data_IF_693900345712
#
_entry.id   IF_693900345712
#
_cell.length_a   1.000
_cell.length_b   1.000
_cell.length_c   1.000
_cell.angle_alpha   90.00
_cell.angle_beta   90.00
_cell.angle_gamma   90.00
#
_symmetry.space_group_name_H-M   'P 1'
#
loop_
_entity.id
_entity.type
_entity.pdbx_description
1 polymer ?
#
# COMPACT_ATOMS: atom_id res chain seq x y z
N UNK A 1 -2.18 -9.38 8.61
CA UNK A 1 -3.14 -9.50 10.10
C UNK A 1 -2.76 -7.94 10.39
N UNK A 2 -3.44 -7.60 11.39
CA UNK A 2 -2.99 -6.40 11.96
C UNK A 2 -3.34 -6.83 13.60
N UNK A 3 -4.37 -7.23 13.65
CA UNK A 3 -4.88 -7.58 15.86
C UNK A 3 -3.99 -8.90 15.79
N UNK A 4 -3.61 -8.67 16.95
CA UNK A 4 -2.89 -10.25 17.67
C UNK A 4 -4.06 -11.20 17.97
N UNK A 5 -5.22 -10.77 18.34
CA UNK A 5 -6.18 -11.44 18.37
C UNK A 5 -6.51 -12.17 17.38
N UNK A 6 -6.67 -11.75 16.30
CA UNK A 6 -7.43 -12.28 14.77
C UNK A 6 -6.08 -12.75 14.52
N UNK A 7 -4.62 -12.63 14.65
CA UNK A 7 -3.73 -13.13 14.19
C UNK A 7 -3.40 -14.89 15.17
N UNK A 8 -3.68 -14.76 16.84
CA UNK A 8 -3.96 -16.17 17.75
C UNK A 8 -5.28 -16.93 17.36
N UNK A 9 -5.95 -16.23 16.85
CA UNK A 9 -7.29 -17.09 16.27
C UNK A 9 -7.29 -17.74 14.83
N UNK A 10 -6.28 -17.21 13.81
CA UNK A 10 -5.93 -17.52 12.48
C UNK A 10 -5.24 -18.99 12.99
N UNK A 11 -4.26 -18.67 13.76
CA UNK A 11 -2.77 -19.77 14.10
C UNK A 11 -3.50 -20.96 14.42
N UNK A 12 -4.44 -20.40 15.65
CA UNK A 12 -5.25 -21.72 16.43
C UNK A 12 -6.75 -22.27 15.18
N UNK A 13 -6.38 -21.47 15.06
CA UNK A 13 -7.79 -22.94 13.98
C UNK A 13 -7.80 -23.11 12.22
N UNK A 14 -6.83 -22.50 11.84
CA UNK A 14 -6.34 -22.33 10.15
C UNK A 14 -4.66 -22.63 9.98
N UNK A 15 -3.72 -23.66 10.85
CA UNK A 15 -2.87 -23.43 10.88
C UNK A 15 -1.86 -23.71 9.55
N UNK A 16 -2.47 -23.80 8.18
CA UNK A 16 -2.17 -24.24 7.28
C UNK A 16 -2.17 -22.90 6.40
N UNK A 17 -2.60 -21.66 6.77
CA UNK A 17 -2.68 -20.24 6.46
C UNK A 17 -1.24 -19.80 6.67
N UNK A 18 -0.76 -18.90 5.82
CA UNK A 18 0.24 -18.13 5.52
C UNK A 18 0.02 -16.48 6.30
N UNK A 19 0.59 -16.38 6.92
CA UNK A 19 0.37 -14.75 7.77
C UNK A 19 1.17 -13.61 7.08
N UNK A 20 0.74 -12.86 6.59
CA UNK A 20 1.26 -11.59 6.54
C UNK A 20 0.52 -10.82 7.15
N UNK A 21 2.17 -10.38 8.17
CA UNK A 21 2.39 -8.69 9.11
C UNK A 21 1.89 -7.75 7.85
N UNK A 22 1.43 -6.41 8.85
CA UNK A 22 0.88 -5.42 7.77
C UNK A 22 1.39 -4.02 8.04
N UNK A 23 1.75 -3.66 7.36
CA UNK A 23 2.59 -1.80 7.50
C UNK A 23 1.69 -1.11 7.88
N UNK A 24 0.11 -1.38 8.41
CA UNK A 24 -0.83 -0.75 9.14
C UNK A 24 -0.77 -1.06 11.13
N UNK A 25 0.27 -2.21 11.20
CA UNK A 25 0.97 -1.81 12.48
C UNK A 25 1.53 -0.76 12.76
N UNK A 26 2.30 -0.43 12.32
CA UNK A 26 2.85 1.67 12.31
C UNK A 26 4.43 0.74 12.62
N UNK A 27 5.08 -0.50 12.29
CA UNK A 27 6.63 -0.50 12.74
C UNK A 27 7.27 0.37 12.20
N UNK A 28 7.64 1.40 13.37
CA UNK A 28 9.00 2.68 12.64
C UNK A 28 10.11 2.36 13.80
N UNK A 29 9.94 1.84 14.55
CA UNK A 29 11.13 1.64 14.69
C UNK A 29 12.10 0.48 14.57
N UNK A 30 13.29 0.25 14.25
CA UNK A 30 13.95 -0.53 13.64
C UNK A 30 14.67 -1.84 14.45
N UNK A 31 14.20 -1.75 15.65
CA UNK A 31 14.31 -3.15 16.76
C UNK A 31 12.84 -4.02 16.48
N UNK A 32 11.91 -3.02 16.50
CA UNK A 32 10.74 -3.69 16.70
C UNK A 32 10.76 -4.47 15.33
N UNK A 33 11.27 -3.58 14.10
CA UNK A 33 11.02 -4.46 12.97
C UNK A 33 12.02 -6.24 12.99
N UNK A 34 12.95 -5.74 13.49
CA UNK A 34 13.75 -7.10 13.53
C UNK A 34 12.99 -7.88 14.42
N UNK A 35 12.36 -7.70 15.52
CA UNK A 35 11.39 -8.46 16.03
C UNK A 35 10.42 -9.05 15.63
N UNK A 36 9.66 -8.48 14.55
CA UNK A 36 8.50 -8.85 13.89
C UNK A 36 8.94 -9.73 13.13
N UNK A 37 10.51 -9.61 12.20
CA UNK A 37 10.99 -10.30 11.24
C UNK A 37 11.38 -11.68 11.84
N UNK A 38 11.89 -12.00 13.36
CA UNK A 38 12.06 -12.76 13.98
C UNK A 38 9.97 -13.62 14.12
N UNK A 39 9.43 -13.04 14.37
CA UNK A 39 8.09 -13.98 14.58
C UNK A 39 7.86 -14.74 13.03
N UNK A 40 6.95 -15.75 13.56
CA UNK A 40 6.36 -16.65 12.23
C UNK A 40 5.45 -16.08 11.22
N UNK A 41 5.90 -14.86 10.42
CA UNK A 41 5.22 -14.61 9.46
C UNK A 41 5.48 -14.83 8.04
N UNK A 42 5.31 -14.93 7.01
CA UNK A 42 5.71 -15.57 5.16
C UNK A 42 6.52 -14.49 4.95
N UNK A 43 5.07 -13.65 5.34
CA UNK A 43 5.21 -11.92 4.77
C UNK A 43 5.58 -10.65 6.05
N UNK A 44 6.22 -9.88 5.70
CA UNK A 44 6.42 -8.66 7.04
C UNK A 44 6.21 -7.48 6.05
N UNK A 45 5.03 -7.03 5.94
CA UNK A 45 4.85 -5.46 5.13
C UNK A 45 6.05 -5.01 6.21
N UNK A 46 7.00 -4.58 5.39
CA UNK A 46 7.97 -2.71 5.88
C UNK A 46 7.27 -1.66 5.77
N UNK A 47 7.10 -0.65 6.84
CA UNK A 47 6.52 0.27 7.16
C UNK A 47 7.10 1.31 6.03
N UNK A 48 6.76 1.98 4.83
CA UNK A 48 6.99 2.49 4.13
C UNK A 48 7.96 3.99 4.53
N UNK A 49 7.56 4.46 5.71
CA UNK A 49 8.70 5.08 6.51
C UNK A 49 10.55 4.89 6.23
N UNK A 50 10.61 3.51 6.20
CA UNK A 50 12.30 3.15 5.88
C UNK A 50 12.53 2.81 4.69
N UNK A 51 11.27 3.12 3.46
CA UNK A 51 11.93 3.55 2.17
C UNK A 51 13.18 4.12 2.19
N UNK A 52 13.93 3.67 1.22
CA UNK A 52 14.90 5.00 0.90
C UNK A 52 16.31 4.62 2.23
N UNK A 53 15.83 4.40 3.52
CA UNK A 53 16.56 4.54 4.59
C UNK A 53 17.88 2.96 4.60
N UNK A 54 18.52 3.44 3.45
CA UNK A 54 19.90 2.28 3.86
C UNK A 54 20.50 1.87 5.06
N UNK A 55 20.50 2.44 5.83
CA UNK A 55 21.15 2.16 7.04
C UNK A 55 20.52 1.13 8.09
N UNK A 56 19.32 1.45 8.05
CA UNK A 56 18.16 0.33 7.96
C UNK A 56 18.24 -1.20 7.70
N UNK A 57 17.88 -0.85 6.11
CA UNK A 57 17.61 -1.70 4.93
C UNK A 57 18.52 -2.74 4.56
N UNK A 58 19.86 -2.22 4.51
CA UNK A 58 21.01 -3.35 4.98
C UNK A 58 21.54 -4.65 5.89
N UNK A 59 20.92 -4.08 6.90
CA UNK A 59 20.95 -4.65 8.28
C UNK A 59 19.95 -5.64 8.23
N UNK A 60 18.60 -5.47 8.05
CA UNK A 60 17.61 -6.16 8.07
C UNK A 60 17.61 -7.89 7.75
N UNK A 61 17.40 -8.68 8.35
CA UNK A 61 17.12 -9.63 8.11
C UNK A 61 16.22 -10.55 7.47
N UNK A 62 16.24 -11.34 6.60
CA UNK A 62 15.41 -12.48 5.94
C UNK A 62 14.35 -10.85 4.85
N UNK A 63 15.45 -10.38 4.14
CA UNK A 63 14.65 -9.20 2.87
C UNK A 63 13.77 -9.73 2.52
N UNK A 64 14.15 -11.23 1.91
CA UNK A 64 13.12 -11.63 0.62
C UNK A 64 11.94 -11.78 1.28
N UNK A 65 11.44 -11.69 2.85
CA UNK A 65 10.50 -12.33 3.18
C UNK A 65 9.66 -10.51 3.58
N UNK A 66 10.25 -9.53 3.31
CA UNK A 66 9.64 -8.44 3.05
C UNK A 66 9.27 -7.61 2.53
N UNK A 67 7.60 -7.30 2.54
CA UNK A 67 7.23 -6.88 1.18
C UNK A 67 7.82 -5.25 1.21
N UNK A 68 7.71 -4.61 0.09
CA UNK A 68 8.40 -2.99 0.49
C UNK A 68 6.92 -2.52 -0.56
N UNK A 69 6.45 -1.23 0.65
CA UNK A 69 5.18 -1.04 -0.93
C UNK A 69 6.00 0.57 -1.32
N UNK A 70 6.09 0.62 -2.62
CA UNK A 70 6.98 1.35 -3.31
C UNK A 70 6.12 2.79 -3.77
N UNK A 71 4.89 2.81 -4.21
CA UNK A 71 4.29 3.86 -4.24
C UNK A 71 3.22 4.61 -3.18
N UNK A 72 3.63 4.89 -2.07
CA UNK A 72 2.90 5.28 -0.55
C UNK A 72 2.51 6.74 -0.88
N UNK A 73 1.55 7.06 -0.94
CA UNK A 73 0.88 8.31 -1.03
C UNK A 73 0.35 9.25 0.05
N UNK A 74 0.85 8.67 1.17
CA UNK A 74 0.49 9.51 2.27
C UNK A 74 1.66 10.22 2.36
N UNK A 75 2.18 11.76 3.54
CA UNK A 75 2.99 12.10 4.15
C UNK A 75 3.87 10.94 4.97
N UNK A 76 5.11 11.17 4.21
CA UNK A 76 6.38 10.43 5.22
C UNK A 76 6.26 11.00 6.98
N UNK A 77 6.56 9.81 7.85
CA UNK A 77 6.70 10.29 8.78
C UNK A 77 4.83 10.65 9.70
N UNK A 78 3.75 10.80 8.70
CA UNK A 78 2.51 11.26 9.52
C UNK A 78 2.11 10.74 10.76
N UNK A 79 2.06 12.16 11.60
CA UNK A 79 1.43 12.08 12.75
C UNK A 79 -0.05 10.97 12.77
N UNK A 80 -0.56 11.56 11.96
CA UNK A 80 -2.02 11.09 12.17
C UNK A 80 -2.34 9.60 11.19
N UNK A 81 -1.31 8.86 11.11
CA UNK A 81 -1.17 7.98 10.56
C UNK A 81 -2.03 6.58 10.80
N UNK A 82 -1.75 6.57 12.19
CA UNK A 82 -2.60 5.16 12.81
C UNK A 82 -4.01 5.58 13.44
N UNK A 83 -3.92 7.03 13.79
CA UNK A 83 -5.37 7.29 14.36
C UNK A 83 -6.43 7.45 12.64
N UNK A 84 -5.80 7.81 11.75
CA UNK A 84 -6.68 7.38 10.05
C UNK A 84 -6.81 6.11 10.15
N UNK A 85 -5.72 4.94 10.38
CA UNK A 85 -5.95 3.67 9.63
C UNK A 85 -7.25 3.10 10.88
N UNK A 86 -7.18 3.32 12.03
CA UNK A 86 -8.41 3.26 13.44
C UNK A 86 -9.65 3.49 12.65
N UNK A 87 -9.51 4.84 11.75
CA UNK A 87 -10.72 5.49 11.98
C UNK A 87 -11.23 4.74 10.25
N UNK A 88 -10.56 4.65 9.77
CA UNK A 88 -11.14 3.36 8.20
C UNK A 88 -11.55 1.99 9.04
N UNK A 89 -11.09 1.35 9.98
CA UNK A 89 -11.34 0.79 11.05
C UNK A 89 -13.02 0.71 11.24
N UNK A 90 -12.90 1.63 12.06
CA UNK A 90 -14.50 2.05 12.65
C UNK A 90 -15.25 1.99 11.71
N UNK A 91 -14.94 2.88 10.60
CA UNK A 91 -15.67 3.06 9.43
C UNK A 91 -16.15 1.98 8.47
N UNK A 92 -15.47 0.81 8.26
CA UNK A 92 -15.63 -0.34 7.73
C UNK A 92 -16.44 -1.32 8.62
N UNK A 93 -16.60 -1.27 9.80
CA UNK A 93 -17.38 -2.09 11.07
C UNK A 93 -18.82 -1.43 11.30
N UNK A 94 -18.80 -0.47 10.83
CA UNK A 94 -20.29 0.62 10.86
C UNK A 94 -21.00 0.55 9.49
N UNK A 95 -20.09 0.35 8.37
CA UNK A 95 -20.56 0.48 7.45
C UNK A 95 -21.12 -1.19 6.96
N UNK A 96 -20.48 -2.19 7.51
CA UNK A 96 -20.81 -3.69 7.25
C UNK A 96 -22.17 -4.14 8.24
N UNK A 97 -21.96 -3.62 9.76
CA UNK A 97 -23.79 -3.18 10.27
C UNK A 97 -24.66 -2.37 9.66
N UNK A 98 -24.68 -1.38 9.15
CA UNK A 98 -25.45 -1.08 8.54
C UNK A 98 -26.08 -1.01 6.96
N UNK A 99 -25.33 -2.32 6.02
CA UNK A 99 -25.93 -2.74 5.30
C UNK A 99 -26.52 -4.14 5.45
N UNK A 100 -25.69 -4.92 6.41
CA UNK A 100 -26.89 -5.52 7.61
C UNK A 100 -28.04 -5.26 7.72
N UNK A 101 -28.33 -4.11 8.19
CA UNK A 101 -29.60 -3.29 8.84
C UNK A 101 -30.73 -3.07 7.69
N UNK A 102 -29.52 -1.97 6.63
CA UNK A 102 -30.83 -1.09 6.12
C UNK A 102 -30.58 -1.35 4.63
N UNK A 103 -29.68 -2.45 4.45
CA UNK A 103 -29.28 -2.53 2.82
C UNK A 103 -28.69 -1.53 1.66
N UNK A 104 -29.69 -1.14 1.20
CA UNK A 104 -29.39 -0.43 0.13
C UNK A 104 -30.00 1.18 0.41
N UNK A 105 -29.98 1.63 2.05
CA UNK A 105 -30.14 2.83 2.20
C UNK A 105 -28.58 3.63 1.94
N UNK A 106 -28.11 4.78 2.04
CA UNK A 106 -26.94 5.47 1.87
C UNK A 106 -25.99 5.17 3.43
N UNK A 107 -25.00 4.99 3.41
CA UNK A 107 -24.32 4.96 4.52
C UNK A 107 -23.65 6.64 4.98
N UNK A 108 -23.56 7.00 5.54
CA UNK A 108 -22.89 8.43 5.98
C UNK A 108 -21.54 8.17 6.60
N UNK A 109 -20.56 8.12 6.14
CA UNK A 109 -19.54 7.79 6.32
C UNK A 109 -18.97 9.00 7.10
N UNK A 110 -18.95 10.10 7.25
CA UNK A 110 -18.77 11.18 7.98
C UNK A 110 -19.01 11.17 9.54
N UNK A 111 -19.95 10.53 9.66
CA UNK A 111 -20.23 10.47 11.33
C UNK A 111 -19.21 9.13 11.86
N UNK A 112 -18.31 8.85 11.47
CA UNK A 112 -17.50 7.88 11.78
C UNK A 112 -15.94 8.58 11.30
N UNK A 113 -15.90 9.98 11.39
CA UNK A 113 -14.75 10.57 10.47
C UNK A 113 -14.20 11.74 11.61
N UNK A 114 -14.45 11.60 13.20
CA UNK A 114 -14.37 12.91 13.78
C UNK A 114 -12.87 14.19 13.62
N UNK A 115 -12.40 12.85 13.03
CA UNK A 115 -10.95 14.09 12.42
C UNK A 115 -10.60 14.55 11.07
N UNK A 116 -11.97 14.44 10.53
CA UNK A 116 -12.04 14.56 9.33
C UNK A 116 -10.71 14.36 8.09
N UNK A 117 -10.60 13.06 8.13
CA UNK A 117 -9.49 12.13 7.60
C UNK A 117 -10.01 12.11 5.91
N UNK A 118 -10.79 12.46 5.78
CA UNK A 118 -11.28 12.23 4.59
C UNK A 118 -11.59 13.12 3.48
N UNK A 119 -11.00 14.66 3.83
CA UNK A 119 -10.38 15.53 3.56
C UNK A 119 -8.90 15.95 3.55
N UNK A 120 -8.46 14.85 3.93
CA UNK A 120 -6.81 14.98 4.13
C UNK A 120 -6.04 15.01 2.45
N UNK A 121 -5.61 15.93 2.79
CA UNK A 121 -4.92 16.79 1.10
C UNK A 121 -3.80 15.63 0.75
N UNK A 122 -2.97 14.49 1.90
CA UNK A 122 -2.76 13.21 0.67
C UNK A 122 -3.42 12.12 -0.07
N UNK A 123 -4.67 12.24 0.61
CA UNK A 123 -5.28 11.05 -0.18
C UNK A 123 -5.68 11.16 -1.52
N UNK A 124 -5.65 12.71 -1.99
CA UNK A 124 -5.57 12.55 -3.41
C UNK A 124 -4.84 12.92 -4.57
N UNK A 125 -3.60 12.13 -4.17
CA UNK A 125 -1.61 12.50 -4.51
C UNK A 125 -1.81 10.91 -5.98
N UNK A 126 -1.87 11.31 -6.94
CA UNK A 126 -1.65 10.93 -8.32
C UNK A 126 0.05 10.31 -8.05
N UNK A 127 0.12 9.16 -9.34
CA UNK A 127 2.35 9.07 -9.51
C UNK A 127 2.85 9.86 -9.63
N UNK A 128 2.58 10.91 -9.88
CA UNK A 128 3.10 12.27 -10.38
C UNK A 128 3.78 12.86 -9.15
N UNK A 129 2.74 13.37 -7.86
CA UNK A 129 2.56 13.41 -6.85
C UNK A 129 3.74 12.74 -5.71
N UNK A 130 3.52 11.47 -5.93
CA UNK A 130 3.80 10.06 -5.04
C UNK A 130 5.34 10.01 -5.13
N UNK A 131 6.19 10.61 -6.65
CA UNK A 131 7.43 10.24 -7.28
C UNK A 131 8.33 11.69 -6.93
N UNK A 132 7.97 12.27 -5.64
CA UNK A 132 8.89 13.47 -5.21
C UNK A 132 9.14 13.01 -4.31
N UNK A 133 8.32 12.11 -3.17
CA UNK A 133 8.55 11.71 -2.00
C UNK A 133 9.85 10.84 -1.50
N UNK A 134 10.73 11.24 -0.61
CA UNK A 134 11.71 10.69 -0.32
C UNK A 134 11.49 8.60 0.02
N UNK A 135 10.03 8.95 0.17
CA UNK A 135 9.74 7.29 0.26
C UNK A 135 8.85 6.29 -0.82
N UNK A 136 9.22 7.22 -2.05
CA UNK A 136 9.16 6.51 -3.05
C UNK A 136 10.24 5.87 -3.96
N UNK A 137 9.79 4.93 -4.05
CA UNK A 137 10.81 3.59 -4.70
C UNK A 137 10.58 3.86 -5.85
N UNK A 138 11.46 4.03 -6.99
CA UNK A 138 11.79 4.39 -8.59
C UNK A 138 12.09 2.84 -8.71
N UNK A 139 11.47 2.18 -10.16
CA UNK A 139 11.40 1.09 -10.92
C UNK A 139 13.27 0.70 -11.59
N UNK A 140 14.01 2.11 -11.13
CA UNK A 140 15.55 1.77 -11.48
C UNK A 140 16.19 1.23 -9.97
N UNK A 141 15.65 2.19 -8.64
CA UNK A 141 16.00 1.58 -7.24
C UNK A 141 15.79 0.28 -7.20
N UNK A 142 14.48 -0.21 -7.90
CA UNK A 142 14.48 -1.51 -7.74
C UNK A 142 15.10 -2.96 -7.49
N UNK A 143 15.70 -2.22 -9.48
CA UNK A 143 16.74 -3.52 -9.98
C UNK A 143 17.66 -3.01 -9.73
N UNK A 144 18.52 -1.86 -9.11
CA UNK A 144 19.94 -1.67 -9.08
C UNK A 144 20.14 -1.50 -7.99
N UNK A 145 18.96 -1.51 -6.90
CA UNK A 145 19.75 -1.45 -5.31
C UNK A 145 18.71 -2.29 -4.61
N UNK A 146 17.66 -2.38 -4.23
CA UNK A 146 16.23 -3.47 -3.79
C UNK A 146 16.89 -4.95 -4.03
N UNK A 147 16.64 -5.13 -5.33
CA UNK A 147 17.10 -6.65 -5.85
C UNK A 147 18.23 -6.92 -5.51
N UNK A 148 19.63 -6.63 -5.94
CA UNK A 148 20.03 -6.81 -5.38
C UNK A 148 21.19 -6.60 -3.77
N UNK A 149 20.15 -6.05 -2.87
CA UNK A 149 20.35 -6.37 -1.75
C UNK A 149 19.64 -7.61 -1.12
N UNK A 150 18.58 -8.13 -2.03
CA UNK A 150 17.92 -9.39 -1.25
C UNK A 150 16.53 -9.01 -1.51
N UNK A 151 16.02 -7.85 -1.49
CA UNK A 151 14.12 -7.60 -1.38
C UNK A 151 13.81 -7.83 -3.25
N UNK A 152 12.68 -9.19 -2.81
CA UNK A 152 12.29 -9.82 -3.62
C UNK A 152 10.32 -9.72 -3.76
N UNK A 153 9.76 -8.59 -3.29
CA UNK A 153 8.33 -8.38 -2.65
C UNK A 153 8.82 -6.83 -2.86
N UNK A 154 7.81 -6.61 -4.10
CA UNK A 154 7.31 -4.78 -4.22
C UNK A 154 5.72 -5.01 -4.28
N UNK A 155 4.79 -3.87 -3.53
CA UNK A 155 3.90 -3.64 -3.94
C UNK A 155 3.65 -2.15 -4.34
N UNK A 156 2.16 -2.63 -4.88
CA UNK A 156 2.00 -1.45 -5.92
C UNK A 156 0.36 -0.97 -4.79
N UNK A 157 0.13 0.11 -4.18
CA UNK A 157 -0.96 0.71 -4.06
C UNK A 157 -1.59 1.82 -4.99
N UNK A 158 -2.92 1.93 -4.86
CA UNK A 158 -3.58 2.79 -5.52
C UNK A 158 -4.85 1.79 -6.13
N UNK A 159 -5.36 0.87 -5.93
CA UNK A 159 -6.75 0.05 -6.20
C UNK A 159 -8.01 1.13 -6.20
N UNK A 160 -7.92 1.72 -5.46
CA UNK A 160 -9.67 3.26 -4.94
C UNK A 160 -8.77 4.26 -5.98
N UNK A 161 -7.88 4.48 -6.80
CA UNK A 161 -7.26 5.94 -7.50
C UNK A 161 -8.15 5.60 -8.64
N UNK A 162 -8.63 6.62 -9.42
CA UNK A 162 -8.54 6.68 -10.59
C UNK A 162 -8.00 5.74 -11.92
N UNK A 163 -9.22 5.04 -12.93
CA UNK A 163 -8.65 3.96 -13.81
C UNK A 163 -7.18 4.59 -14.33
N UNK A 164 -7.11 5.31 -14.80
CA UNK A 164 -6.17 6.19 -15.15
C UNK A 164 -5.08 6.32 -14.60
N UNK A 165 -5.18 6.64 -13.34
CA UNK A 165 -4.14 6.70 -12.32
C UNK A 165 -3.48 5.17 -11.98
N UNK A 166 -4.47 4.33 -12.08
CA UNK A 166 -4.15 2.69 -11.79
C UNK A 166 -3.34 2.82 -13.03
N UNK A 167 -3.77 2.67 -14.26
CA UNK A 167 -2.87 2.48 -15.35
C UNK A 167 -1.53 3.21 -15.44
N UNK A 168 -1.26 4.41 -15.31
CA UNK A 168 -0.40 5.07 -15.33
C UNK A 168 0.81 4.65 -14.10
N UNK A 169 0.06 3.85 -13.30
CA UNK A 169 1.39 3.32 -12.13
C UNK A 169 1.72 2.37 -12.34
N UNK A 170 1.06 1.21 -13.41
CA UNK A 170 1.08 -0.19 -13.72
C UNK A 170 2.45 0.27 -14.92
N UNK A 171 1.93 1.21 -16.02
CA UNK A 171 2.57 1.98 -16.73
C UNK A 171 4.03 1.93 -16.52
N UNK A 172 4.13 2.75 -15.15
CA UNK A 172 5.64 3.20 -14.69
C UNK A 172 6.73 2.37 -14.11
N UNK A 173 5.74 0.74 -13.13
CA UNK A 173 6.49 0.01 -12.47
C UNK A 173 6.81 -1.15 -13.43
N UNK A 174 6.00 -1.65 -14.34
CA UNK A 174 5.78 -2.74 -15.20
C UNK A 174 6.33 -2.17 -16.66
N UNK A 175 6.37 -1.42 -17.43
CA UNK A 175 7.00 -1.29 -18.77
C UNK A 175 8.11 -0.54 -18.55
N UNK A 176 9.49 -1.22 -19.71
CA UNK A 176 10.71 -0.70 -19.37
C UNK A 176 10.80 0.33 -19.88
N UNK A 177 12.05 1.48 -19.23
CA UNK A 177 12.34 2.69 -19.55
C UNK A 177 11.95 2.87 -21.15
N UNK A 178 12.64 2.27 -22.05
CA UNK A 178 12.50 2.14 -23.72
C UNK A 178 11.53 1.96 -24.32
N UNK A 179 10.75 1.57 -23.64
CA UNK A 179 9.58 1.20 -23.69
C UNK A 179 7.86 1.78 -23.82
N UNK A 180 8.19 2.59 -22.51
CA UNK A 180 7.53 3.11 -21.94
C UNK A 180 5.73 4.20 -22.55
N UNK A 181 6.83 4.99 -23.45
CA UNK A 181 5.83 6.07 -24.42
C UNK A 181 5.19 5.31 -25.33
N UNK A 182 5.69 4.27 -25.87
CA UNK A 182 5.16 2.94 -27.12
C UNK A 182 3.70 2.70 -26.04
N UNK A 183 4.87 1.82 -25.38
CA UNK A 183 3.57 1.17 -24.32
C UNK A 183 1.94 1.74 -23.90
N UNK A 184 2.46 3.37 -23.34
CA UNK A 184 1.02 3.70 -22.87
C UNK A 184 0.36 4.57 -23.93
N UNK A 185 1.37 5.15 -25.10
CA UNK A 185 0.51 5.87 -26.47
C UNK A 185 -0.59 4.48 -27.03
N UNK A 186 0.15 2.74 -27.12
CA UNK A 186 -0.66 1.86 -27.46
C UNK A 186 -1.96 1.42 -26.27
N UNK A 187 -1.43 1.64 -25.39
CA UNK A 187 -2.60 1.62 -24.18
C UNK A 187 -3.45 2.20 -24.15
N UNK A 188 -3.74 3.36 -24.40
CA UNK A 188 -4.29 4.63 -24.66
C UNK A 188 -5.16 4.46 -26.04
N UNK A 189 -4.86 4.04 -26.79
CA UNK A 189 -5.74 3.87 -28.37
C UNK A 189 -6.20 3.10 -27.81
N UNK A 190 -5.91 1.34 -27.36
CA UNK A 190 -6.52 0.41 -27.49
C UNK A 190 -7.91 0.72 -26.26
N UNK A 191 -7.81 1.74 -25.40
CA UNK A 191 -8.76 1.89 -24.45
C UNK A 191 -9.94 3.37 -25.01
N UNK A 192 -9.44 3.88 -26.23
CA UNK A 192 -9.93 4.60 -26.98
C UNK A 192 -10.96 3.68 -27.61
N UNK A 193 -10.49 2.94 -28.62
CA UNK A 193 -10.81 2.08 -29.70
C UNK A 193 -11.94 1.34 -28.88
N UNK A 194 -12.02 0.75 -27.68
CA UNK A 194 -12.54 -0.24 -26.96
C UNK A 194 -13.96 0.84 -26.33
N UNK A 195 -14.33 1.80 -26.06
CA UNK A 195 -14.53 2.80 -25.88
C UNK A 195 -14.68 2.79 -24.29
N UNK A 196 -13.46 1.85 -23.48
CA UNK A 196 -13.23 2.10 -22.37
C UNK A 196 -12.86 3.56 -21.67
N UNK A 197 -12.60 4.32 -22.56
CA UNK A 197 -12.00 5.77 -22.57
C UNK A 197 -12.59 6.44 -23.63
N UNK A 198 -13.17 7.70 -23.16
CA UNK A 198 -13.73 8.79 -23.80
C UNK A 198 -13.19 9.82 -24.16
N UNK A 199 -12.23 10.42 -24.77
CA UNK A 199 -11.66 11.43 -24.55
C UNK A 199 -12.36 12.45 -25.29
N UNK A 200 -13.03 13.49 -24.39
CA UNK A 200 -13.80 14.74 -24.94
C UNK A 200 -13.02 15.94 -24.94
#
# INVERSE_FOLDING_TARGET
VVSPLLEDYIRNNYPKYKLTSSTCKRITDPKALEEELGRDYHIVVVDYDFNNNWEVLEKLPRKKDCELLVNACCEPNCPRRSAHYRCIGVQQIAYNEHIKKYKNLPFDAAKYDPENFRNCPYSQRGIFDIRGLRTHITPDDIWNKYVPMGFEQFKIEGRTASPLNVLETYMYYMAKPECRDEARFTLLKTLENTGALIFK
#
